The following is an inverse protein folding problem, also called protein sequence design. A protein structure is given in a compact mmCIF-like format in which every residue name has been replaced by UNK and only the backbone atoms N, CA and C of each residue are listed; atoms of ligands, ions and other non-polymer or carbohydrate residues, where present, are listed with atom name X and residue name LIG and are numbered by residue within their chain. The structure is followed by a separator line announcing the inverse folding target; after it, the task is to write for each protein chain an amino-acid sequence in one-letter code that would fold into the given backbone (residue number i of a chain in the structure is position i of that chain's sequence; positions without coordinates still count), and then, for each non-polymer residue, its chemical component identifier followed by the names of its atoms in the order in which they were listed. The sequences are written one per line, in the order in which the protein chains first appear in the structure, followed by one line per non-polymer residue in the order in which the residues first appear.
data_IF_348101054557
#
_entry.id   IF_348101054557
#
_cell.length_a   1.000
_cell.length_b   1.000
_cell.length_c   1.000
_cell.angle_alpha   90.00
_cell.angle_beta   90.00
_cell.angle_gamma   90.00
#
_symmetry.space_group_name_H-M   'P 1'
#
loop_
_entity.id
_entity.type
_entity.pdbx_description
1 polymer ?
#
# COMPACT_ATOMS: atom_id res chain seq x y z
N UNK A 1 6.12 7.66 -5.62
CA UNK A 1 4.72 7.62 -4.93
C UNK A 1 3.94 9.26 -4.98
N UNK A 2 5.13 9.92 -4.25
CA UNK A 2 4.32 11.72 -4.44
C UNK A 2 4.56 11.97 -5.77
N UNK A 3 4.66 11.76 -6.82
CA UNK A 3 4.48 12.22 -8.20
C UNK A 3 3.42 11.62 -8.78
N UNK A 4 3.24 10.12 -8.13
CA UNK A 4 2.03 9.45 -8.69
C UNK A 4 0.46 10.22 -7.68
N UNK A 5 0.51 10.36 -6.21
CA UNK A 5 -0.69 11.43 -5.82
C UNK A 5 -0.68 12.55 -6.50
N UNK A 6 0.58 13.37 -6.96
CA UNK A 6 0.25 14.52 -7.51
C UNK A 6 -0.62 14.70 -9.11
N UNK A 7 -0.18 14.09 -9.39
CA UNK A 7 -0.64 13.30 -10.85
C UNK A 7 -2.15 12.93 -11.02
N UNK A 8 -2.39 11.84 -9.93
CA UNK A 8 -3.28 11.41 -9.95
C UNK A 8 -4.32 12.30 -9.04
N UNK A 9 -4.00 13.67 -8.60
CA UNK A 9 -4.67 15.02 -7.46
C UNK A 9 -5.22 13.61 -6.02
N UNK A 10 -4.74 12.97 -6.07
CA UNK A 10 -4.85 12.24 -4.54
C UNK A 10 -4.61 12.95 -3.55
N UNK A 11 -5.20 13.89 -2.42
CA UNK A 11 -5.53 14.13 -1.27
C UNK A 11 -4.27 13.44 -0.20
N UNK A 12 -2.45 14.02 -0.14
CA UNK A 12 -1.84 13.09 0.52
C UNK A 12 -2.46 13.22 1.89
N UNK A 13 -3.42 13.76 2.34
CA UNK A 13 -3.78 12.49 3.87
C UNK A 13 -4.45 11.56 3.74
N UNK A 14 -4.97 11.31 2.46
CA UNK A 14 -5.51 9.79 2.22
C UNK A 14 -4.35 8.68 1.83
N UNK A 15 -2.93 9.58 1.51
CA UNK A 15 -1.99 8.25 1.60
C UNK A 15 -1.11 7.87 2.71
N UNK A 16 -1.14 6.56 2.96
CA UNK A 16 -0.78 6.01 4.13
C UNK A 16 0.13 5.11 3.59
N UNK A 17 1.08 5.20 4.58
CA UNK A 17 2.93 4.74 4.08
C UNK A 17 3.48 4.03 5.18
N UNK A 18 4.09 2.72 5.04
CA UNK A 18 4.54 1.97 5.79
C UNK A 18 5.99 1.43 5.03
N UNK A 19 7.32 1.47 5.79
CA UNK A 19 8.25 0.52 5.40
C UNK A 19 9.05 0.48 6.67
N UNK A 20 9.44 -0.62 7.29
CA UNK A 20 9.93 -1.05 7.74
C UNK A 20 11.47 -0.28 7.92
N UNK A 21 12.00 0.10 6.62
CA UNK A 21 13.16 0.05 6.73
C UNK A 21 13.57 2.24 6.86
N UNK A 22 12.49 2.97 6.87
CA UNK A 22 12.17 4.10 7.01
C UNK A 22 13.07 4.33 8.39
N UNK A 23 13.94 5.28 7.60
CA UNK A 23 14.79 6.29 9.00
C UNK A 23 13.84 7.41 9.41
N UNK A 24 14.03 7.80 10.49
CA UNK A 24 13.45 9.11 11.15
C UNK A 24 13.64 9.81 10.73
N UNK A 25 14.55 10.46 9.77
CA UNK A 25 14.47 11.51 8.55
C UNK A 25 13.82 11.28 7.27
N UNK A 26 13.16 10.21 7.22
CA UNK A 26 12.03 10.41 6.10
C UNK A 26 10.88 10.16 6.43
N UNK A 27 10.93 9.02 7.75
CA UNK A 27 9.09 9.82 8.88
C UNK A 27 9.11 10.99 8.81
N UNK A 28 9.90 11.85 9.30
CA UNK A 28 9.62 12.91 9.29
C UNK A 28 9.49 14.32 8.38
N UNK A 29 10.09 13.80 7.24
CA UNK A 29 9.85 14.46 6.04
C UNK A 29 8.73 14.04 5.10
N UNK A 30 8.05 12.77 5.46
CA UNK A 30 6.56 12.35 4.80
C UNK A 30 5.60 12.93 5.36
N UNK A 31 5.51 13.07 6.89
CA UNK A 31 4.99 13.56 7.66
C UNK A 31 4.50 14.93 7.54
N UNK A 32 5.83 15.78 7.59
CA UNK A 32 5.93 17.06 7.05
C UNK A 32 5.13 17.46 5.62
N UNK A 33 5.15 16.50 4.75
CA UNK A 33 4.39 16.61 3.64
C UNK A 33 2.43 16.34 3.98
N UNK A 34 2.61 15.83 4.54
CA UNK A 34 1.07 15.55 4.80
C UNK A 34 1.02 14.08 4.47
N UNK A 35 1.55 13.45 4.29
CA UNK A 35 1.61 11.92 4.48
C UNK A 35 1.33 11.23 5.52
N UNK A 36 0.46 10.08 5.79
CA UNK A 36 0.39 9.68 7.15
C UNK A 36 1.32 8.40 7.25
N UNK A 37 2.31 8.33 8.15
CA UNK A 37 3.36 7.20 8.12
C UNK A 37 2.71 6.26 9.56
N UNK A 38 2.60 4.89 9.09
CA UNK A 38 1.79 4.27 9.59
C UNK A 38 3.18 3.63 10.84
N UNK A 39 2.65 3.20 11.89
CA UNK A 39 3.56 2.67 12.66
C UNK A 39 4.20 1.36 13.38
N UNK A 40 2.47 0.88 12.95
CA UNK A 40 2.57 -0.49 12.69
C UNK A 40 2.58 -1.26 11.57
N UNK A 41 4.11 -2.96 11.69
CA UNK A 41 3.68 -3.56 10.55
C UNK A 41 1.89 -4.74 10.64
N UNK A 42 1.32 -4.19 9.72
CA UNK A 42 0.25 -4.95 9.66
C UNK A 42 0.69 -6.00 8.76
N UNK A 43 1.65 -6.17 8.49
CA UNK A 43 2.06 -7.55 7.28
C UNK A 43 1.33 -7.45 5.79
N UNK A 44 1.11 -6.39 5.53
CA UNK A 44 0.22 -6.35 4.34
C UNK A 44 -1.69 -6.64 4.66
N UNK A 45 -2.03 -6.70 6.03
CA UNK A 45 -3.63 -7.17 6.39
C UNK A 45 -4.61 -5.70 6.23
N UNK A 46 -4.05 -5.50 4.78
CA UNK A 46 -5.19 -3.96 5.33
C UNK A 46 -6.26 -4.13 4.71
N UNK A 47 -7.53 -3.34 5.08
CA UNK A 47 -8.39 -3.38 4.23
C UNK A 47 -8.92 -1.81 3.79
N UNK A 48 -9.89 -2.22 2.40
CA UNK A 48 -10.21 -1.15 1.69
C UNK A 48 -11.14 -0.29 2.79
N UNK A 49 -11.97 -0.88 3.72
CA UNK A 49 -12.46 -0.30 4.31
C UNK A 49 -13.93 0.41 3.31
N UNK A 50 -14.67 -0.56 2.53
CA UNK A 50 -15.16 -0.21 1.56
C UNK A 50 -15.46 0.88 0.41
N UNK A 51 -13.83 1.29 0.48
CA UNK A 51 -13.75 2.70 -0.67
C UNK A 51 -12.74 2.07 -1.56
N UNK A 52 -12.69 2.58 -2.83
CA UNK A 52 -11.53 2.40 -3.80
C UNK A 52 -10.36 2.69 -3.04
N UNK A 53 -9.17 1.31 -3.27
CA UNK A 53 -8.02 1.99 -2.99
C UNK A 53 -7.26 0.96 -3.67
N UNK A 54 -5.99 2.22 -3.74
CA UNK A 54 -5.06 1.41 -4.43
C UNK A 54 -3.66 1.20 -3.79
N UNK A 55 -3.42 0.22 -3.45
CA UNK A 55 -2.22 -0.85 -2.91
C UNK A 55 -1.00 -0.31 -3.51
N UNK A 56 -0.05 0.39 -3.63
CA UNK A 56 1.29 0.58 -4.19
C UNK A 56 2.54 0.28 -3.16
N UNK A 57 3.04 -1.39 -3.93
CA UNK A 57 3.34 -2.10 -3.21
C UNK A 57 4.84 -2.76 -4.18
N UNK A 58 5.58 -1.67 -4.82
CA UNK A 58 6.88 -2.37 -5.29
C UNK A 58 8.07 -2.63 -4.49
N UNK A 59 8.05 -4.16 -5.19
CA UNK A 59 9.31 -4.78 -4.48
C UNK A 59 8.90 -5.89 -3.02
N UNK A 60 7.51 -5.43 -2.93
CA UNK A 60 6.57 -6.41 -1.91
C UNK A 60 7.41 -7.64 -2.20
N UNK A 61 7.52 -8.33 -1.08
CA UNK A 61 7.26 -9.92 -1.42
C UNK A 61 5.60 -10.57 -1.21
N UNK A 62 5.83 -12.19 -2.35
CA UNK A 62 4.34 -12.70 -2.67
C UNK A 62 3.57 -12.57 -1.10
N UNK A 63 3.97 -12.96 0.09
CA UNK A 63 3.66 -13.11 1.58
C UNK A 63 2.46 -12.21 1.63
N UNK A 64 3.02 -10.56 1.31
CA UNK A 64 2.39 -9.50 1.25
C UNK A 64 1.02 -9.00 0.31
N UNK A 65 1.21 -9.81 -0.46
CA UNK A 65 0.36 -9.63 -1.68
C UNK A 65 -0.81 -10.41 -1.08
N UNK A 66 -0.48 -11.67 -1.23
CA UNK A 66 -1.21 -12.81 -0.06
C UNK A 66 -2.26 -12.57 1.03
N UNK A 67 -1.75 -11.75 2.60
CA UNK A 67 -1.83 -11.24 3.36
C UNK A 67 -2.96 -9.80 2.87
N UNK A 68 -2.77 -9.27 1.96
CA UNK A 68 -3.44 -7.88 1.43
C UNK A 68 -4.94 -9.13 1.10
N UNK A 69 -4.46 -9.53 -0.19
CA UNK A 69 -6.31 -10.24 -1.13
C UNK A 69 -6.55 -11.17 0.29
N UNK A 70 -6.15 -11.64 0.82
CA UNK A 70 -7.17 -12.30 2.26
C UNK A 70 -7.50 -11.58 2.97
N UNK A 71 -7.66 -10.43 3.76
CA UNK A 71 -7.78 -9.53 4.37
C UNK A 71 -8.96 -8.74 3.50
N UNK A 72 -9.24 -8.97 2.58
CA UNK A 72 -9.99 -8.17 1.29
C UNK A 72 -10.70 -9.11 0.81
N UNK A 73 -10.91 -10.67 0.98
CA UNK A 73 -11.36 -11.88 0.23
C UNK A 73 -13.03 -11.83 0.10
N UNK A 74 -13.35 -10.92 -0.57
CA UNK A 74 -14.96 -10.81 -0.70
C UNK A 74 -15.25 -9.93 -2.13
N UNK A 75 -16.28 -10.68 -2.82
CA UNK A 75 -16.05 -9.94 -4.07
C UNK A 75 -16.43 -8.45 -4.39
N UNK A 76 -17.18 -7.68 -3.10
CA UNK A 76 -17.31 -6.37 -3.14
C UNK A 76 -16.01 -5.84 -3.02
N UNK A 77 -14.72 -6.29 -1.67
CA UNK A 77 -13.98 -5.72 -1.47
C UNK A 77 -12.72 -6.14 -2.63
N UNK A 78 -12.81 -6.90 -2.76
CA UNK A 78 -11.89 -7.21 -4.13
C UNK A 78 -11.87 -6.02 -5.24
N UNK A 79 -13.46 -6.29 -5.62
CA UNK A 79 -13.47 -4.99 -6.72
C UNK A 79 -13.23 -3.98 -6.73
N UNK A 80 -12.84 -3.37 -5.13
CA UNK A 80 -12.46 -1.94 -5.17
C UNK A 80 -10.97 -2.05 -4.67
N UNK A 81 -10.21 -3.04 -4.91
CA UNK A 81 -8.75 -3.22 -4.87
C UNK A 81 -7.95 -3.18 -6.20
N UNK A 82 -7.34 -1.90 -6.29
CA UNK A 82 -6.17 -1.71 -7.12
C UNK A 82 -4.77 -2.37 -6.78
N UNK A 83 -3.95 -2.89 -7.33
CA UNK A 83 -2.81 -3.19 -7.00
C UNK A 83 -1.45 -2.61 -8.00
N UNK A 84 -0.87 -1.91 -7.29
CA UNK A 84 0.46 -0.96 -8.07
C UNK A 84 1.74 -1.89 -7.42
N UNK A 85 2.17 -2.95 -8.01
CA UNK A 85 3.34 -3.57 -7.40
C UNK A 85 4.13 -4.74 -8.73
N UNK A 86 5.10 -5.47 -8.67
CA UNK A 86 6.24 -6.44 -9.20
C UNK A 86 5.23 -6.98 -9.85
N UNK A 87 5.42 -7.48 -11.37
CA UNK A 87 4.92 -8.35 -12.24
C UNK A 87 4.60 -10.24 -11.29
N UNK A 88 3.02 -10.31 -11.09
CA UNK A 88 3.18 -12.10 -10.50
C UNK A 88 3.60 -12.73 -11.64
N UNK A 89 4.11 -12.73 -12.74
CA UNK A 89 5.10 -13.33 -13.54
C UNK A 89 5.74 -14.17 -12.10
N UNK A 90 6.50 -13.30 -11.68
CA UNK A 90 8.01 -13.97 -10.65
C UNK A 90 6.99 -15.04 -9.82
N UNK A 91 5.91 -15.16 -9.84
CA UNK A 91 5.37 -15.88 -8.77
C UNK A 91 4.70 -17.19 -9.65
N UNK A 92 5.69 -18.10 -10.15
CA UNK A 92 5.75 -19.25 -10.98
C UNK A 92 6.48 -19.97 -9.89
N UNK A 93 6.04 -20.33 -8.69
CA UNK A 93 6.69 -22.07 -8.04
C UNK A 93 8.11 -22.20 -7.96
N UNK A 94 8.22 -22.19 -6.44
CA UNK A 94 9.24 -23.48 -5.91
C UNK A 94 8.59 -23.68 -4.69
#
# INVERSE_FOLDING_TARGET
MLLFLEKCQIPRSHCQVYDPLFSQAEVSVLTSLGVTVLCENEEGKRSTQGQPTIFYMPHCGTALYNNLLWSNWSIDALSRVVIIGNSFQCIEER
#
